data_IF_937073994282
#
_entry.id   IF_937073994282
#
_cell.length_a   1.000
_cell.length_b   1.000
_cell.length_c   1.000
_cell.angle_alpha   90.00
_cell.angle_beta   90.00
_cell.angle_gamma   90.00
#
_symmetry.space_group_name_H-M   'P 1'
#
loop_
_entity.id
_entity.type
_entity.pdbx_description
1 polymer ?
#
# COMPACT_ATOMS: atom_id res chain seq x y z
N UNK A 1 20.30 1.99 -19.91
CA UNK A 1 18.96 1.75 -18.52
C UNK A 1 19.48 2.15 -17.84
N UNK A 2 18.72 3.12 -16.32
CA UNK A 2 19.26 3.79 -15.21
C UNK A 2 18.57 2.81 -14.24
N UNK A 3 19.54 1.71 -13.42
CA UNK A 3 18.64 1.02 -11.96
C UNK A 3 19.03 2.02 -11.07
N UNK A 4 18.01 2.21 -10.15
CA UNK A 4 17.30 2.68 -9.31
C UNK A 4 16.61 1.92 -8.39
N UNK A 5 17.62 1.09 -7.28
CA UNK A 5 17.00 0.44 -5.97
C UNK A 5 16.19 -1.09 -6.83
N UNK A 6 16.97 -1.52 -7.91
CA UNK A 6 17.22 -2.85 -8.66
C UNK A 6 15.64 -3.10 -9.10
N UNK A 7 15.18 -1.47 -9.69
CA UNK A 7 14.02 -1.65 -10.63
C UNK A 7 14.92 -1.00 -11.93
N UNK A 8 14.38 -1.45 -13.23
CA UNK A 8 14.23 -1.29 -14.80
C UNK A 8 13.46 -0.54 -15.16
N UNK A 9 13.57 0.89 -15.72
CA UNK A 9 12.75 1.90 -15.84
C UNK A 9 12.72 0.84 -17.61
N UNK A 10 11.37 0.90 -18.04
CA UNK A 10 11.08 0.47 -19.25
C UNK A 10 10.39 1.53 -20.17
N UNK A 11 9.93 2.79 -19.56
CA UNK A 11 9.06 3.90 -20.04
C UNK A 11 8.85 4.24 -19.26
N UNK A 12 7.93 5.41 -19.73
CA UNK A 12 6.79 6.44 -18.90
C UNK A 12 5.40 6.75 -19.90
N UNK A 13 4.28 6.43 -19.09
CA UNK A 13 2.96 6.44 -19.39
C UNK A 13 1.95 8.03 -18.77
N UNK A 14 2.16 8.62 -19.66
CA UNK A 14 0.94 10.16 -19.41
C UNK A 14 2.19 10.96 -18.32
N UNK A 15 3.58 10.21 -18.34
CA UNK A 15 4.52 11.35 -17.60
C UNK A 15 4.99 10.60 -16.24
N UNK A 16 4.25 9.30 -16.18
CA UNK A 16 4.18 8.37 -15.14
C UNK A 16 5.00 6.90 -15.31
N UNK A 17 6.92 6.93 -14.83
CA UNK A 17 7.78 6.22 -15.36
C UNK A 17 7.30 5.12 -14.45
N UNK A 18 7.36 3.90 -15.49
CA UNK A 18 6.91 2.53 -15.33
C UNK A 18 8.44 1.68 -15.02
N UNK A 19 8.50 0.72 -14.06
CA UNK A 19 10.03 -0.21 -13.69
C UNK A 19 9.47 -1.28 -13.56
N UNK A 20 10.57 -2.41 -13.59
CA UNK A 20 10.35 -3.87 -13.61
C UNK A 20 10.85 -4.02 -12.65
N UNK A 21 11.08 -4.50 -11.33
CA UNK A 21 11.65 -5.45 -10.65
C UNK A 21 12.09 -6.15 -11.06
N UNK A 22 13.92 -6.42 -10.29
CA UNK A 22 14.62 -7.62 -10.69
C UNK A 22 14.39 -8.82 -10.51
N UNK A 23 13.25 -9.15 -9.33
CA UNK A 23 12.42 -10.25 -8.90
C UNK A 23 11.56 -10.48 -10.50
N UNK A 24 11.15 -9.64 -10.95
CA UNK A 24 9.86 -10.26 -11.89
C UNK A 24 10.87 -10.82 -13.23
N UNK A 25 11.73 -10.04 -13.12
CA UNK A 25 12.74 -10.84 -14.88
C UNK A 25 13.32 -11.84 -14.36
N UNK A 26 13.64 -12.14 -13.00
CA UNK A 26 14.20 -13.59 -12.49
C UNK A 26 12.73 -14.35 -12.61
N UNK A 27 11.91 -14.38 -12.17
CA UNK A 27 10.81 -14.89 -12.09
C UNK A 27 10.00 -15.77 -13.47
N UNK A 28 10.05 -14.71 -13.97
CA UNK A 28 10.07 -14.85 -16.13
C UNK A 28 10.75 -16.24 -16.52
N UNK A 29 12.38 -15.98 -16.02
CA UNK A 29 13.32 -16.79 -16.51
C UNK A 29 12.96 -17.97 -15.67
N UNK A 30 12.82 -18.01 -14.68
CA UNK A 30 12.05 -19.37 -13.93
C UNK A 30 10.86 -20.16 -14.41
N UNK A 31 9.68 -19.26 -14.29
CA UNK A 31 8.90 -19.96 -15.22
C UNK A 31 9.30 -20.34 -16.48
N UNK A 32 9.80 -19.97 -17.24
CA UNK A 32 10.46 -20.63 -18.55
C UNK A 32 10.95 -21.97 -18.46
N UNK A 33 11.93 -21.99 -17.43
CA UNK A 33 12.74 -23.20 -17.14
C UNK A 33 12.14 -24.22 -16.61
N UNK A 34 10.91 -23.75 -15.63
CA UNK A 34 9.99 -25.01 -15.39
C UNK A 34 8.32 -25.02 -15.90
N UNK A 35 8.06 -24.35 -16.39
CA UNK A 35 7.16 -24.90 -17.35
C UNK A 35 7.47 -26.06 -18.93
N UNK A 36 8.74 -25.59 -19.24
CA UNK A 36 9.07 -26.07 -20.19
C UNK A 36 8.13 -25.31 -21.99
N UNK A 37 8.05 -24.49 -21.60
CA UNK A 37 7.46 -23.57 -22.64
C UNK A 37 8.73 -22.36 -23.01
N UNK A 38 8.95 -22.18 -24.33
CA UNK A 38 10.00 -21.23 -24.90
C UNK A 38 9.80 -19.85 -24.00
N UNK A 39 10.89 -19.36 -23.99
CA UNK A 39 11.00 -18.03 -23.42
C UNK A 39 10.07 -16.70 -24.40
N UNK A 40 9.84 -16.98 -25.77
CA UNK A 40 9.53 -16.39 -26.39
C UNK A 40 7.74 -16.43 -25.85
N UNK A 41 7.14 -17.66 -25.70
CA UNK A 41 5.75 -17.69 -25.51
C UNK A 41 5.61 -17.38 -23.80
N UNK A 42 6.58 -17.14 -22.82
CA UNK A 42 6.48 -16.84 -21.84
C UNK A 42 6.52 -15.39 -21.15
N UNK A 43 7.16 -14.58 -22.66
CA UNK A 43 7.36 -13.56 -22.77
C UNK A 43 6.31 -12.57 -23.29
N UNK A 44 5.99 -13.20 -24.35
CA UNK A 44 4.26 -12.57 -25.05
C UNK A 44 3.31 -12.70 -23.70
N UNK A 45 3.10 -13.97 -22.83
CA UNK A 45 2.51 -13.91 -21.88
C UNK A 45 2.77 -13.10 -20.57
N UNK A 46 4.25 -12.67 -20.56
CA UNK A 46 4.25 -11.80 -19.35
C UNK A 46 3.86 -10.51 -19.79
N UNK A 47 4.08 -9.62 -21.13
CA UNK A 47 3.54 -8.59 -21.46
C UNK A 47 2.55 -8.39 -21.33
N UNK A 48 1.32 -9.33 -21.68
CA UNK A 48 -0.09 -9.36 -21.62
C UNK A 48 -0.79 -9.25 -19.79
N UNK A 49 -0.01 -10.02 -19.04
CA UNK A 49 -0.74 -10.11 -17.62
C UNK A 49 0.25 -8.55 -17.11
N UNK A 50 1.15 -8.52 -17.14
CA UNK A 50 1.85 -7.41 -16.39
C UNK A 50 1.85 -6.07 -17.09
N UNK A 51 1.17 -6.55 -18.20
CA UNK A 51 0.55 -4.86 -19.07
C UNK A 51 -0.52 -4.82 -18.48
N UNK A 52 -1.53 -5.93 -18.38
CA UNK A 52 -2.61 -5.90 -17.36
C UNK A 52 -3.19 -4.89 -16.18
N UNK A 53 -1.55 -5.48 -15.34
CA UNK A 53 -1.35 -5.09 -14.09
C UNK A 53 -1.21 -3.73 -14.03
N UNK A 54 0.11 -3.09 -14.98
CA UNK A 54 0.26 -1.81 -15.26
C UNK A 54 -0.89 -1.06 -15.39
N UNK A 55 -1.55 -1.67 -16.57
CA UNK A 55 -3.08 -0.91 -16.62
C UNK A 55 -3.97 -0.31 -15.77
N UNK A 56 -4.19 -1.66 -14.53
CA UNK A 56 -4.49 -1.78 -13.40
C UNK A 56 -4.15 -0.50 -12.72
N UNK A 57 -2.74 -0.70 -12.04
CA UNK A 57 -2.18 0.73 -11.54
C UNK A 57 -2.18 2.40 -11.81
N UNK A 58 -2.44 2.28 -13.05
CA UNK A 58 -2.43 3.34 -14.11
C UNK A 58 -3.96 3.99 -14.00
N UNK A 59 -4.97 3.23 -13.86
CA UNK A 59 -6.32 3.56 -13.48
C UNK A 59 -6.18 4.30 -11.82
N UNK A 60 -5.85 3.68 -10.91
CA UNK A 60 -5.32 4.19 -9.70
C UNK A 60 -4.55 5.85 -9.29
N UNK A 61 -3.82 5.81 -10.79
CA UNK A 61 -2.47 7.03 -10.53
C UNK A 61 -3.35 8.17 -11.37
N UNK A 62 -4.24 7.59 -12.11
CA UNK A 62 -4.79 8.44 -13.11
C UNK A 62 -5.78 9.78 -12.01
N UNK A 63 -6.47 8.54 -10.99
CA UNK A 63 -8.02 9.48 -10.39
C UNK A 63 -7.51 9.50 -9.37
N UNK A 64 -5.97 9.50 -8.89
CA UNK A 64 -5.54 9.61 -7.48
C UNK A 64 -4.50 11.17 -8.05
N UNK A 65 -4.00 11.49 -9.27
CA UNK A 65 -3.48 12.84 -10.25
C UNK A 65 -4.90 13.67 -9.83
N UNK A 66 -6.16 13.28 -10.85
CA UNK A 66 -7.40 14.42 -10.26
C UNK A 66 -7.36 14.70 -8.84
N UNK A 67 -6.99 14.39 -8.31
CA UNK A 67 -7.51 13.73 -7.03
C UNK A 67 -6.36 14.96 -5.85
N UNK A 68 -4.96 15.32 -6.90
CA UNK A 68 -3.89 16.21 -6.27
C UNK A 68 -3.18 15.58 -5.89
N UNK A 69 -3.17 14.00 -5.77
CA UNK A 69 -1.69 13.03 -5.43
C UNK A 69 -0.49 12.98 -6.29
N UNK A 70 0.35 12.97 -6.08
CA UNK A 70 2.00 12.73 -7.01
C UNK A 70 1.87 11.63 -7.17
N UNK A 71 2.54 11.36 -8.35
CA UNK A 71 2.55 9.86 -8.92
C UNK A 71 4.04 9.57 -8.85
N UNK A 72 4.82 9.26 -8.09
CA UNK A 72 6.79 9.19 -8.99
C UNK A 72 6.82 8.46 -9.76
N UNK A 73 6.20 7.08 -9.07
CA UNK A 73 6.81 5.85 -10.12
C UNK A 73 5.89 4.61 -10.26
N UNK A 74 5.37 3.85 -11.28
CA UNK A 74 4.74 2.54 -11.15
C UNK A 74 5.84 1.28 -11.32
N UNK A 75 5.89 0.48 -9.77
CA UNK A 75 6.88 -0.54 -10.00
C UNK A 75 6.28 -1.77 -10.20
N UNK A 76 6.29 -2.88 -11.29
CA UNK A 76 5.90 -4.04 -11.16
C UNK A 76 7.02 -5.26 -10.51
N UNK A 77 6.05 -5.78 -9.48
CA UNK A 77 6.66 -7.14 -8.94
C UNK A 77 6.05 -8.48 -9.59
N UNK A 78 7.03 -10.01 -9.34
CA UNK A 78 5.88 -11.02 -9.26
C UNK A 78 5.06 -11.30 -8.74
N UNK A 79 4.46 -10.38 -7.93
CA UNK A 79 3.31 -10.29 -7.13
C UNK A 79 2.08 -9.65 -7.60
N UNK A 80 2.34 -8.23 -8.32
CA UNK A 80 1.64 -6.96 -8.44
C UNK A 80 2.43 -5.89 -9.21
N UNK A 81 1.43 -5.01 -9.35
CA UNK A 81 1.99 -4.11 -8.99
C UNK A 81 1.97 -2.85 -7.83
N UNK A 82 2.65 -1.73 -8.18
CA UNK A 82 2.72 -0.99 -6.97
C UNK A 82 3.18 0.82 -7.51
N UNK A 83 2.39 1.38 -6.85
CA UNK A 83 2.12 2.96 -7.35
C UNK A 83 2.79 3.55 -6.16
N UNK A 84 3.82 4.37 -6.43
CA UNK A 84 4.28 5.32 -5.70
C UNK A 84 3.70 6.32 -5.83
N UNK A 85 2.58 6.90 -4.57
CA UNK A 85 2.09 7.96 -4.29
C UNK A 85 2.56 8.50 -3.12
N UNK A 86 2.58 9.77 -3.48
CA UNK A 86 2.97 11.08 -2.34
C UNK A 86 1.15 11.98 -2.18
N UNK A 87 0.90 12.39 -1.24
CA UNK A 87 -0.62 13.31 -0.41
C UNK A 87 -1.39 12.42 -1.19
N UNK A 88 -1.87 11.22 -0.67
CA UNK A 88 -2.91 10.77 -0.76
C UNK A 88 -4.47 11.53 -0.43
N UNK A 89 -5.75 11.48 -1.05
CA UNK A 89 -6.59 11.86 -0.91
C UNK A 89 -6.79 11.75 0.82
N UNK A 90 -6.87 12.52 1.22
CA UNK A 90 -7.72 13.03 2.96
C UNK A 90 -9.48 12.25 2.69
N UNK A 91 -10.01 13.18 1.79
CA UNK A 91 -11.24 12.83 1.78
C UNK A 91 -11.93 11.34 1.82
N UNK A 92 -12.79 10.82 2.57
CA UNK A 92 -13.20 9.06 1.90
C UNK A 92 -13.62 8.92 0.57
N UNK A 93 -13.94 9.96 0.24
CA UNK A 93 -14.99 9.48 -0.85
C UNK A 93 -14.01 9.43 -2.15
N UNK A 94 -12.75 10.34 -1.93
CA UNK A 94 -12.03 10.39 -2.85
C UNK A 94 -10.97 8.98 -3.09
N UNK A 95 -10.74 8.88 -1.76
CA UNK A 95 -9.87 6.90 -1.69
C UNK A 95 -10.52 6.31 -2.45
N UNK A 96 -11.89 6.17 -2.17
CA UNK A 96 -13.26 5.39 -2.61
C UNK A 96 -12.99 5.27 -4.37
N UNK A 97 -12.55 6.70 -4.92
CA UNK A 97 -12.80 6.46 -5.98
C UNK A 97 -11.39 6.51 -6.75
N UNK A 98 -10.73 6.31 -5.78
CA UNK A 98 -9.53 5.74 -6.17
C UNK A 98 -9.32 4.91 -6.32
N UNK A 99 -9.54 3.98 -5.44
CA UNK A 99 -9.56 2.70 -5.02
C UNK A 99 -10.64 1.92 -6.26
N UNK A 100 -11.72 2.38 -6.38
CA UNK A 100 -12.11 1.48 -7.54
C UNK A 100 -11.72 1.77 -8.97
N UNK A 101 -10.62 2.85 -9.16
CA UNK A 101 -10.54 3.05 -10.66
C UNK A 101 -9.60 1.89 -11.12
N UNK A 102 -8.74 1.34 -10.43
CA UNK A 102 -7.72 -0.36 -11.15
C UNK A 102 -8.49 -1.13 -11.28
N UNK A 103 -9.59 -1.79 -10.33
CA UNK A 103 -10.51 -2.35 -10.56
C UNK A 103 -11.48 -2.27 -11.72
N UNK A 104 -12.14 -1.15 -12.09
CA UNK A 104 -12.83 -0.98 -13.16
C UNK A 104 -12.37 -1.17 -14.22
N UNK A 105 -10.85 -0.41 -14.56
CA UNK A 105 -9.71 -0.54 -15.57
C UNK A 105 -9.49 -2.40 -15.90
N UNK A 106 -9.79 -3.06 -14.40
CA UNK A 106 -9.92 -4.73 -15.29
C UNK A 106 -10.80 -5.32 -15.25
N UNK A 107 -12.08 -4.67 -14.54
CA UNK A 107 -13.55 -4.97 -15.23
C UNK A 107 -13.48 -4.73 -17.21
N UNK A 108 -12.92 -3.50 -17.22
CA UNK A 108 -13.09 -3.03 -18.41
C UNK A 108 -12.06 -4.10 -19.58
N UNK A 109 -11.31 -4.30 -19.08
CA UNK A 109 -10.18 -4.96 -19.68
C UNK A 109 -10.86 -6.46 -19.96
N UNK A 110 -10.94 -7.26 -19.28
CA UNK A 110 -11.41 -8.60 -18.96
C UNK A 110 -12.81 -8.34 -19.93
N UNK A 111 -13.58 -7.57 -19.80
CA UNK A 111 -15.06 -7.88 -21.50
C UNK A 111 -14.33 -7.22 -22.80
N UNK A 112 -13.27 -6.75 -22.82
CA UNK A 112 -12.31 -6.47 -24.00
C UNK A 112 -11.69 -7.65 -24.49
N UNK A 113 -10.49 -8.25 -23.65
CA UNK A 113 -10.17 -9.62 -24.04
C UNK A 113 -10.74 -10.83 -23.95
N UNK A 114 -12.34 -11.12 -23.47
CA UNK A 114 -12.89 -12.06 -23.68
C UNK A 114 -13.63 -12.06 -25.32
N UNK A 115 -13.41 -11.03 -25.86
CA UNK A 115 -13.88 -10.63 -27.26
C UNK A 115 -13.27 -11.68 -28.31
N UNK A 116 -12.23 -12.19 -28.07
CA UNK A 116 -10.61 -12.79 -29.21
C UNK A 116 -10.66 -13.98 -28.31
N UNK A 117 -9.94 -15.16 -29.50
CA UNK A 117 -9.79 -16.78 -28.45
C UNK A 117 -8.26 -16.20 -27.95
N UNK A 118 -7.51 -15.44 -28.98
CA UNK A 118 -6.42 -15.46 -28.26
C UNK A 118 -6.44 -14.65 -27.01
N UNK A 119 -6.88 -14.26 -26.62
CA UNK A 119 -6.68 -13.12 -25.40
C UNK A 119 -7.73 -13.60 -24.70
N UNK A 120 -8.28 -14.29 -24.51
CA UNK A 120 -9.36 -15.23 -23.81
C UNK A 120 -8.53 -15.27 -22.43
N UNK A 121 -7.89 -15.93 -21.94
CA UNK A 121 -6.59 -15.66 -20.88
C UNK A 121 -6.37 -14.87 -20.36
N UNK A 122 -5.83 -13.82 -21.25
CA UNK A 122 -6.12 -12.49 -20.61
C UNK A 122 -7.13 -12.26 -19.78
N UNK A 123 -8.48 -11.95 -20.23
CA UNK A 123 -9.91 -11.56 -20.10
C UNK A 123 -10.02 -12.41 -18.65
N UNK A 124 -9.82 -13.78 -18.39
CA UNK A 124 -10.43 -14.51 -17.50
C UNK A 124 -9.20 -13.90 -16.43
N UNK A 125 -7.96 -13.76 -16.04
CA UNK A 125 -7.12 -13.07 -15.51
C UNK A 125 -7.34 -11.81 -14.70
N UNK A 126 -7.77 -10.95 -16.20
CA UNK A 126 -8.27 -9.61 -15.57
C UNK A 126 -9.72 -9.76 -14.72
N UNK A 127 -10.69 -10.57 -15.07
CA UNK A 127 -12.17 -11.19 -14.57
C UNK A 127 -11.05 -11.35 -12.92
N UNK A 128 -10.06 -12.31 -12.67
CA UNK A 128 -9.78 -12.52 -11.69
C UNK A 128 -9.04 -11.24 -10.85
N UNK A 129 -8.37 -10.21 -11.35
CA UNK A 129 -7.71 -9.23 -11.12
C UNK A 129 -8.31 -8.25 -10.25
N UNK A 130 -9.91 -8.17 -10.73
CA UNK A 130 -11.17 -7.50 -10.84
C UNK A 130 -11.68 -7.78 -9.33
N UNK A 131 -12.20 -9.42 -9.57
CA UNK A 131 -12.89 -10.14 -8.42
C UNK A 131 -11.94 -9.98 -6.88
N UNK A 132 -10.62 -10.34 -6.78
CA UNK A 132 -9.72 -10.65 -6.16
C UNK A 132 -9.60 -9.34 -5.52
N UNK A 133 -9.32 -8.05 -5.92
CA UNK A 133 -9.29 -6.72 -5.68
C UNK A 133 -10.30 -6.21 -5.02
N UNK A 134 -11.42 -6.40 -5.65
CA UNK A 134 -13.11 -5.88 -4.92
C UNK A 134 -13.05 -6.63 -3.72
N UNK A 135 -12.45 -7.63 -3.38
CA UNK A 135 -12.28 -8.24 -1.88
C UNK A 135 -12.49 -7.17 -1.13
N UNK A 136 -13.33 -6.99 0.13
CA UNK A 136 -13.39 -6.13 1.02
C UNK A 136 -12.47 -6.31 2.31
N UNK A 137 -10.87 -7.07 2.18
CA UNK A 137 -9.86 -7.41 2.65
C UNK A 137 -8.62 -6.13 2.52
N UNK A 138 -7.85 -5.84 3.52
CA UNK A 138 -6.45 -5.38 3.39
C UNK A 138 -6.05 -6.71 2.83
N UNK A 139 -4.62 -6.38 1.84
CA UNK A 139 -4.37 -4.84 1.03
C UNK A 139 -5.26 -4.67 -0.04
N UNK A 140 -5.61 -5.34 -0.23
CA UNK A 140 -6.80 -5.38 -1.71
C UNK A 140 -7.69 -4.12 -1.56
N UNK A 141 -7.81 -3.19 -2.88
CA UNK A 141 -8.52 -2.13 -3.15
C UNK A 141 -10.03 -2.11 -2.24
N UNK A 142 -10.51 -3.40 -2.24
CA UNK A 142 -11.97 -3.53 -1.61
C UNK A 142 -11.71 -3.47 -0.27
N UNK A 143 -10.30 -3.58 0.23
CA UNK A 143 -10.07 -3.63 1.85
C UNK A 143 -10.41 -1.54 2.02
N UNK A 144 -9.43 -1.03 0.71
CA UNK A 144 -9.65 0.50 0.96
C UNK A 144 -11.27 1.20 0.58
N UNK A 145 -11.84 0.54 -0.21
CA UNK A 145 -13.15 0.67 -0.10
C UNK A 145 -13.87 0.56 1.20
N UNK A 146 -13.67 -0.32 1.63
CA UNK A 146 -14.27 -0.81 3.32
C UNK A 146 -13.81 0.32 4.05
N UNK A 147 -12.72 0.47 4.25
CA UNK A 147 -11.99 1.53 5.18
C UNK A 147 -12.78 2.85 4.69
N UNK A 148 -12.57 3.20 3.36
CA UNK A 148 -13.41 4.86 3.09
C UNK A 148 -14.54 4.60 3.32
N UNK A 149 -15.44 3.94 3.13
CA UNK A 149 -16.90 3.76 3.63
C UNK A 149 -17.28 3.94 5.28
N UNK A 150 -16.63 3.11 5.88
CA UNK A 150 -16.45 3.22 7.52
C UNK A 150 -16.19 4.44 7.93
N UNK A 151 -15.03 5.32 7.45
CA UNK A 151 -14.01 6.42 7.84
C UNK A 151 -15.20 7.14 8.12
N UNK A 152 -16.24 7.69 7.31
CA UNK A 152 -17.66 8.19 7.80
C UNK A 152 -17.96 8.17 8.40
N UNK A 153 -18.54 7.15 9.39
CA UNK A 153 -19.10 6.73 10.82
C UNK A 153 -17.77 6.92 11.83
N UNK A 154 -16.94 6.39 11.65
CA UNK A 154 -16.04 5.69 12.90
C UNK A 154 -14.56 6.66 12.96
N UNK A 155 -14.22 7.48 11.86
CA UNK A 155 -12.93 7.85 11.61
C UNK A 155 -11.75 7.22 11.08
N UNK A 156 -10.36 7.92 10.37
CA UNK A 156 -9.60 7.18 9.83
C UNK A 156 -9.10 6.10 10.08
N UNK A 157 -8.70 5.70 11.85
CA UNK A 157 -8.29 4.93 12.32
C UNK A 157 -8.90 3.80 12.74
N UNK A 158 -9.97 4.01 13.15
CA UNK A 158 -11.05 3.09 13.89
C UNK A 158 -11.23 2.23 12.48
N UNK A 159 -11.70 2.70 11.59
CA UNK A 159 -12.20 2.65 10.14
C UNK A 159 -11.03 1.30 9.50
N UNK A 160 -9.50 1.79 9.73
CA UNK A 160 -8.21 0.96 9.38
C UNK A 160 -8.43 -0.58 9.51
N UNK A 161 -8.52 -0.39 11.13
CA UNK A 161 -8.58 -0.97 12.40
C UNK A 161 -9.28 -2.62 12.43
N UNK A 162 -10.41 -2.01 11.58
CA UNK A 162 -12.01 -2.70 11.45
C UNK A 162 -11.24 -3.37 9.83
N UNK A 163 -10.98 -2.97 8.99
CA UNK A 163 -11.22 -3.40 7.55
C UNK A 163 -10.04 -4.05 7.94
N UNK A 164 -8.44 -3.82 8.46
CA UNK A 164 -7.38 -4.61 9.04
C UNK A 164 -7.85 -6.29 9.80
N UNK A 165 -9.26 -5.74 10.54
CA UNK A 165 -9.19 -7.31 11.18
C UNK A 165 -10.45 -7.97 10.33
N UNK A 166 -10.72 -7.83 9.08
CA UNK A 166 -11.51 -8.39 8.28
C UNK A 166 -10.72 -9.43 7.67
N UNK A 167 -9.53 -9.39 7.72
CA UNK A 167 -8.27 -10.18 7.65
C UNK A 167 -8.09 -11.39 8.30
N UNK A 168 -8.26 -11.08 9.39
CA UNK A 168 -8.33 -12.13 10.48
C UNK A 168 -9.47 -13.31 10.00
N UNK A 169 -10.45 -12.71 9.29
CA UNK A 169 -11.67 -13.98 9.22
C UNK A 169 -11.30 -14.70 8.29
N UNK A 170 -10.70 -13.79 6.98
CA UNK A 170 -10.43 -14.63 5.29
C UNK A 170 -9.00 -15.34 6.26
N UNK A 171 -8.19 -15.32 7.20
CA UNK A 171 -6.89 -15.74 7.39
C UNK A 171 -7.37 -17.27 8.01
N UNK A 172 -8.62 -17.15 8.82
CA UNK A 172 -8.93 -18.17 9.91
C UNK A 172 -9.76 -18.97 8.75
N UNK A 173 -10.68 -18.54 8.03
CA UNK A 173 -11.10 -19.59 6.84
C UNK A 173 -10.29 -20.24 5.72
N UNK A 174 -9.23 -19.45 5.23
CA UNK A 174 -8.41 -20.43 4.31
C UNK A 174 -7.66 -21.20 5.33
N UNK A 175 -7.27 -21.16 6.66
CA UNK A 175 -6.13 -22.44 7.47
C UNK A 175 -7.37 -23.52 7.73
N UNK A 176 -8.75 -22.84 8.05
CA UNK A 176 -9.51 -23.77 8.03
C UNK A 176 -9.93 -24.54 6.89
N UNK A 177 -10.08 -24.24 5.64
CA UNK A 177 -10.08 -25.02 4.44
C UNK A 177 -8.90 -25.42 3.97
N UNK A 178 -7.94 -24.96 4.29
CA UNK A 178 -6.24 -25.32 4.15
C UNK A 178 -5.60 -26.64 5.51
N UNK A 179 -6.55 -26.88 6.13
CA UNK A 179 -6.33 -28.18 7.16
C UNK A 179 -7.34 -28.98 6.64
N UNK A 180 -8.77 -28.55 6.25
CA UNK A 180 -9.78 -29.64 6.85
C UNK A 180 -10.54 -29.68 4.98
N UNK A 181 -9.98 -28.67 3.86
CA UNK A 181 -10.74 -29.26 3.03
C UNK A 181 -10.25 -29.98 2.15
N UNK A 182 -11.23 -30.97 1.96
CA UNK A 182 -10.96 -32.08 0.40
C UNK A 182 -10.26 -31.37 -0.89
N UNK A 183 -9.53 -32.24 -1.50
CA UNK A 183 -8.68 -32.04 -1.97
C UNK A 183 -9.23 -31.59 -3.93
N UNK A 184 -9.11 -30.00 -3.20
CA UNK A 184 -10.03 -29.02 -4.30
C UNK A 184 -8.89 -29.32 -5.56
N UNK A 185 -9.31 -30.12 -6.14
CA UNK A 185 -8.83 -30.53 -7.97
C UNK A 185 -9.06 -29.50 -8.98
N UNK A 186 -9.97 -28.38 -8.91
CA UNK A 186 -10.67 -27.42 -9.12
C UNK A 186 -10.06 -26.69 -10.50
N UNK A 187 -8.18 -26.48 -10.50
CA UNK A 187 -7.59 -26.22 -11.39
C UNK A 187 -6.15 -26.78 -11.72
N UNK A 188 -5.91 -27.93 -11.70
CA UNK A 188 -5.07 -28.67 -12.46
C UNK A 188 -3.43 -28.26 -12.46
N UNK A 189 -3.34 -26.96 -12.03
CA UNK A 189 -1.89 -25.87 -12.60
C UNK A 189 -1.10 -25.80 -11.70
N UNK A 190 -0.97 -26.51 -10.75
CA UNK A 190 0.41 -26.48 -9.20
C UNK A 190 0.71 -27.47 -8.55
N UNK A 191 1.63 -28.05 -9.34
CA UNK A 191 2.05 -29.48 -8.83
C UNK A 191 1.86 -30.12 -7.42
N UNK A 192 3.11 -31.25 -6.97
CA UNK A 192 2.47 -31.68 -5.40
C UNK A 192 2.63 -31.07 -4.39
N UNK A 193 2.20 -30.00 -4.29
CA UNK A 193 1.92 -29.05 -2.87
C UNK A 193 0.58 -29.01 -2.99
N UNK A 194 0.03 -30.03 -1.52
CA UNK A 194 -1.43 -29.72 -1.51
C UNK A 194 -2.00 -28.37 -1.44
N UNK A 195 -3.23 -28.14 -2.15
CA UNK A 195 -3.82 -26.86 -2.43
C UNK A 195 -4.25 -26.18 -0.48
N UNK A 196 -4.46 -27.36 0.17
CA UNK A 196 -4.12 -26.93 1.82
C UNK A 196 -3.43 -26.04 2.28
N UNK A 197 -2.01 -26.31 2.15
CA UNK A 197 -0.97 -25.85 2.32
C UNK A 197 -0.62 -23.95 2.04
N UNK A 198 -0.86 -24.11 0.69
CA UNK A 198 -0.76 -22.78 -0.14
C UNK A 198 -2.07 -21.90 0.02
N UNK A 199 -3.02 -22.46 0.36
CA UNK A 199 -3.86 -21.48 1.03
C UNK A 199 -4.37 -20.93 2.59
N UNK A 200 -3.33 -21.77 3.28
CA UNK A 200 -3.22 -20.87 4.86
C UNK A 200 -1.93 -20.68 4.67
N UNK A 201 -1.19 -20.23 3.72
CA UNK A 201 0.21 -18.86 3.33
C UNK A 201 -0.59 -17.72 3.00
N UNK A 202 -1.37 -18.15 1.98
CA UNK A 202 -2.61 -16.77 1.29
C UNK A 202 -2.97 -16.25 2.60
N UNK A 203 -3.85 -16.97 3.39
CA UNK A 203 -4.45 -16.31 4.25
C UNK A 203 -3.51 -15.60 5.43
N UNK A 204 -2.63 -16.71 5.80
CA UNK A 204 -1.59 -15.91 6.34
C UNK A 204 -0.91 -14.14 6.19
N UNK A 205 -0.77 -14.24 4.71
CA UNK A 205 -0.51 -13.37 4.01
C UNK A 205 -1.53 -11.82 4.09
N UNK A 206 -2.54 -12.26 3.46
CA UNK A 206 -3.75 -11.24 3.76
C UNK A 206 -3.28 -10.61 5.54
N UNK A 207 -3.87 -11.77 5.99
CA UNK A 207 -2.98 -10.71 7.86
C UNK A 207 -2.05 -9.94 7.77
N UNK A 208 -0.82 -10.33 7.82
CA UNK A 208 0.01 -10.03 7.68
C UNK A 208 0.27 -8.54 7.10
N UNK A 209 -0.19 -8.26 5.51
CA UNK A 209 0.06 -7.89 4.81
C UNK A 209 -1.20 -6.42 5.41
N UNK A 210 -2.37 -7.03 6.03
CA UNK A 210 -3.36 -5.97 6.43
C UNK A 210 -2.73 -5.19 7.73
N UNK A 211 -2.21 -6.19 8.71
CA UNK A 211 -1.46 -5.45 9.87
C UNK A 211 -0.26 -4.11 9.54
N UNK A 212 0.50 -4.63 8.23
CA UNK A 212 0.79 -3.46 7.64
C UNK A 212 0.31 -2.14 7.35
N UNK A 213 -0.74 -2.49 6.60
CA UNK A 213 -1.55 -1.62 6.77
C UNK A 213 -1.64 -0.47 8.01
N UNK A 214 -2.34 -0.95 8.62
CA UNK A 214 -2.47 -0.86 10.50
C UNK A 214 -1.59 0.37 10.82
N UNK A 215 -0.54 -0.82 11.04
CA UNK A 215 0.93 -0.49 11.85
C UNK A 215 1.26 1.33 11.39
N UNK A 216 1.51 1.68 9.42
CA UNK A 216 1.55 2.99 9.04
C UNK A 216 0.24 3.86 9.30
N UNK A 217 -0.76 3.22 9.39
CA UNK A 217 -2.06 4.84 9.32
C UNK A 217 -2.02 4.95 11.22
N UNK A 218 -1.52 4.15 11.99
CA UNK A 218 -1.75 4.55 13.30
C UNK A 218 -0.01 5.26 13.91
N UNK A 219 0.83 5.21 13.06
CA UNK A 219 2.22 5.80 12.77
C UNK A 219 1.75 7.76 12.73
N UNK A 220 1.49 7.45 11.13
CA UNK A 220 0.60 8.73 10.53
C UNK A 220 -0.06 9.68 11.85
N UNK A 221 -1.17 8.89 12.11
CA UNK A 221 -1.77 9.73 13.48
C UNK A 221 -1.01 9.65 14.61
N UNK A 222 0.21 9.32 15.36
CA UNK A 222 0.74 9.29 16.10
C UNK A 222 1.65 11.07 15.55
N UNK A 223 2.10 10.49 14.66
CA UNK A 223 2.64 11.51 14.27
C UNK A 223 2.36 13.02 14.25
N UNK A 224 0.87 12.44 13.76
CA UNK A 224 0.21 13.82 13.64
C UNK A 224 -0.59 14.81 14.83
N UNK A 225 0.03 13.77 15.89
CA UNK A 225 -0.31 14.81 17.07
C UNK A 225 1.12 15.82 17.52
N UNK A 226 1.88 15.12 17.10
CA UNK A 226 3.27 15.95 17.57
C UNK A 226 3.46 16.98 16.33
N UNK A 227 3.11 17.40 15.56
CA UNK A 227 3.34 17.99 13.95
C UNK A 227 2.19 19.18 14.17
N UNK A 228 1.63 19.67 15.61
CA UNK A 228 0.95 20.40 15.78
C UNK A 228 1.51 20.96 16.64
N UNK A 229 2.08 22.98 16.09
CA UNK A 229 2.57 23.77 16.91
C UNK A 229 1.93 23.92 18.30
N UNK A 230 0.30 23.70 18.16
CA UNK A 230 -0.94 24.55 18.82
C UNK A 230 -1.31 23.71 19.73
N UNK A 231 -1.15 22.21 19.42
CA UNK A 231 -1.45 20.98 20.24
C UNK A 231 -0.84 20.42 21.62
N UNK A 232 0.48 21.57 22.07
CA UNK A 232 1.35 21.07 23.08
C UNK A 232 1.96 21.94 23.02
N UNK A 233 1.87 23.11 23.37
CA UNK A 233 3.22 23.29 24.64
C UNK A 233 3.26 22.64 25.60
N UNK A 234 4.50 21.87 25.69
CA UNK A 234 5.10 20.92 26.46
C UNK A 234 5.66 22.50 27.12
N UNK A 235 5.26 23.25 28.20
CA UNK A 235 5.95 23.90 29.04
C UNK A 235 6.60 22.65 30.06
N UNK A 236 7.91 22.67 29.05
CA UNK A 236 8.97 22.02 29.69
C UNK A 236 9.26 23.44 31.08
N UNK A 237 8.48 23.14 31.83
CA UNK A 237 9.26 23.69 33.20
C UNK A 237 10.80 23.55 33.81
N UNK A 238 11.66 23.96 33.23
CA UNK A 238 13.24 23.93 32.89
C UNK A 238 13.55 24.21 34.42
N UNK A 239 13.93 23.27 35.03
CA UNK A 239 14.34 23.67 36.63
C UNK A 239 15.29 25.07 36.38
N UNK A 240 15.57 26.04 36.76
CA UNK A 240 16.51 27.09 36.85
C UNK A 240 17.32 26.22 36.91
N UNK A 241 18.52 26.67 36.20
CA UNK A 241 20.05 26.27 36.39
C UNK A 241 20.45 26.85 37.37
N UNK A 242 21.21 26.20 38.83
CA UNK A 242 21.61 25.83 39.78
C UNK A 242 21.80 27.32 39.88
N UNK A 243 22.46 28.23 38.98
CA UNK A 243 22.81 29.21 39.16
C UNK A 243 21.78 30.24 39.71
N UNK A 244 20.29 29.92 39.02
CA UNK A 244 19.38 31.01 38.78
C UNK A 244 18.41 30.54 40.44
N UNK A 245 18.56 29.90 41.34
CA UNK A 245 18.26 29.50 43.13
C UNK A 245 18.66 30.50 43.48
N UNK A 246 19.11 31.36 42.91
CA UNK A 246 20.01 32.60 43.86
C UNK A 246 19.69 34.22 43.94
N UNK A 247 18.78 34.16 42.93
CA UNK A 247 18.49 35.43 42.60
C UNK A 247 17.06 36.27 43.58
N UNK A 248 17.12 35.29 44.58
CA UNK A 248 16.41 36.13 45.93
C UNK A 248 17.36 37.19 46.80
N UNK A 249 17.47 38.40 46.06
CA UNK A 249 18.11 39.35 46.42
C UNK A 249 18.86 41.04 45.17
N UNK A 250 18.47 40.44 44.48
CA UNK A 250 18.74 41.65 43.22
C UNK A 250 17.87 43.44 43.26
N UNK A 251 17.94 43.88 45.28
CA UNK A 251 17.92 44.91 44.87
C UNK A 251 19.46 45.08 45.25
N UNK A 252 19.91 46.53 44.76
CA UNK A 252 20.40 47.55 45.09
C UNK A 252 22.01 47.69 44.44
N UNK A 253 22.67 46.79 43.68
CA UNK A 253 24.03 46.93 43.17
C UNK A 253 24.06 48.43 42.50
N UNK A 254 22.64 48.80 41.84
CA UNK A 254 22.48 50.31 41.21
C UNK A 254 22.45 51.35 42.42
N UNK A 255 21.85 51.00 43.24
CA UNK A 255 21.95 52.02 44.23
C UNK A 255 23.15 51.69 45.04
N UNK A 256 23.71 51.26 45.62
CA UNK A 256 25.06 50.72 46.14
C UNK A 256 25.99 51.57 45.22
N UNK A 257 26.06 51.27 44.25
CA UNK A 257 27.20 51.98 42.98
C UNK A 257 26.90 53.50 43.22
N UNK A 258 25.23 54.09 42.96
CA UNK A 258 25.26 55.40 43.31
C UNK A 258 25.75 56.49 44.90
N UNK A 259 25.66 55.62 45.68
CA UNK A 259 25.89 55.93 46.82
C UNK A 259 27.72 56.15 47.18
N UNK A 260 28.40 55.50 46.57
CA UNK A 260 29.80 55.47 46.65
C UNK A 260 30.58 56.37 45.42
N UNK A 261 29.65 57.17 44.56
CA UNK A 261 30.03 58.09 43.54
C UNK A 261 29.39 59.73 43.97
N UNK A 262 28.64 59.96 45.08
CA UNK A 262 27.91 60.99 45.97
C UNK A 262 28.36 61.41 47.06
N UNK A 263 30.00 61.15 47.54
CA UNK A 263 30.90 62.07 48.25
C UNK A 263 31.73 62.66 48.11
#
# INVERSE_FOLDING_TARGET
MKMVNNALSIGSVMGIPIRLHLSLLIAIVVLSLFSGAGLLAVLILAVGVFGSVALHELGHSVVARAKGGYIHEIVLYPFGGAAKISNLPKRPVDEMLVALAGPAVSLLLALIFRQWEITQFLGYLNTMLFLFNMLPVFPMDGGRVLRAALTIKHGRLDATRMAASVGKYFCGLFVIIGLFGMPIQLLGLIGPLRPSLMLAFIGGYIYFAGQQEYRMVMMEHQASGFSNPRAGSIEVEVSPPPYAAGQGNSENLAEKLRRLFHR
#
